data_IF_481951259593
#
_entry.id   IF_481951259593
#
_cell.length_a   1.000
_cell.length_b   1.000
_cell.length_c   1.000
_cell.angle_alpha   90.00
_cell.angle_beta   90.00
_cell.angle_gamma   90.00
#
_symmetry.space_group_name_H-M   'P 1'
#
loop_
_entity.id
_entity.type
_entity.pdbx_description
1 polymer ?
#
# COMPACT_ATOMS: atom_id res chain seq x y z
N UNK A 1 -10.78 24.08 3.43
CA UNK A 1 -10.92 22.73 4.59
C UNK A 1 -9.92 22.22 4.03
N UNK A 2 -8.86 21.53 4.63
CA UNK A 2 -8.27 20.68 4.88
C UNK A 2 -8.50 19.41 4.84
N UNK A 3 -8.45 18.54 3.78
CA UNK A 3 -8.99 17.27 4.18
C UNK A 3 -8.43 16.14 4.81
N UNK A 4 -9.14 15.93 6.28
CA UNK A 4 -8.94 15.33 7.40
C UNK A 4 -8.83 13.95 7.11
N UNK A 5 -9.03 13.43 6.17
CA UNK A 5 -8.62 11.96 5.42
C UNK A 5 -7.34 12.00 4.55
N UNK A 6 -6.62 11.19 4.70
CA UNK A 6 -5.09 11.01 3.84
C UNK A 6 -4.99 9.56 3.53
N UNK A 7 -3.78 9.39 2.72
CA UNK A 7 -3.00 7.88 2.65
C UNK A 7 -1.77 8.03 3.62
N UNK A 8 -1.93 6.85 4.13
CA UNK A 8 -0.54 6.42 5.03
C UNK A 8 -0.13 5.24 4.03
N UNK A 9 1.19 5.41 3.67
CA UNK A 9 2.12 4.05 3.25
C UNK A 9 3.14 3.72 4.55
N UNK A 10 2.72 2.54 4.74
CA UNK A 10 4.01 1.70 5.11
C UNK A 10 5.50 1.30 4.68
N UNK A 11 6.35 1.52 4.72
CA UNK A 11 7.68 1.18 3.51
C UNK A 11 7.51 -0.36 4.43
N UNK A 12 8.66 -1.33 3.55
CA UNK A 12 8.45 -2.78 3.75
C UNK A 12 10.09 -2.71 4.25
N UNK A 13 10.44 -3.74 5.20
CA UNK A 13 11.47 -3.85 6.06
C UNK A 13 12.59 -3.46 5.07
N UNK A 14 13.06 -3.67 3.48
CA UNK A 14 13.96 -3.63 2.71
C UNK A 14 13.63 -2.09 2.35
N UNK A 15 12.49 -1.33 2.63
CA UNK A 15 12.78 0.62 1.81
C UNK A 15 12.72 0.90 2.69
N UNK A 16 13.65 1.01 4.54
CA UNK A 16 13.69 1.32 5.15
C UNK A 16 15.09 2.80 4.89
N UNK A 17 16.02 2.11 4.02
CA UNK A 17 17.00 2.86 3.71
C UNK A 17 16.45 4.01 2.55
N UNK A 18 15.22 3.07 1.24
CA UNK A 18 15.19 3.69 0.41
C UNK A 18 13.87 4.79 0.07
N UNK A 19 13.83 5.18 1.23
CA UNK A 19 12.43 6.29 1.35
C UNK A 19 12.38 6.90 0.48
N UNK A 20 13.46 7.73 0.04
CA UNK A 20 13.41 8.85 -0.26
C UNK A 20 13.36 8.50 -2.21
N UNK A 21 13.47 7.01 -2.55
CA UNK A 21 13.16 6.23 -3.93
C UNK A 21 11.68 5.97 -3.81
N UNK A 22 11.57 5.70 -2.43
CA UNK A 22 10.11 5.33 -2.45
C UNK A 22 9.17 6.38 -2.67
N UNK A 23 9.48 7.56 -1.90
CA UNK A 23 8.57 8.97 -2.18
C UNK A 23 8.56 9.62 -3.79
N UNK A 24 9.83 9.12 -4.40
CA UNK A 24 9.95 9.77 -5.74
C UNK A 24 9.07 8.34 -6.43
N UNK A 25 8.85 7.37 -6.55
CA UNK A 25 8.12 6.49 -6.86
C UNK A 25 6.86 6.65 -6.62
N UNK A 26 6.69 6.92 -5.43
CA UNK A 26 4.71 7.80 -5.30
C UNK A 26 4.43 8.76 -6.08
N UNK A 27 5.31 10.03 -5.83
CA UNK A 27 5.10 11.10 -7.08
C UNK A 27 4.57 10.69 -8.41
N UNK A 28 5.83 9.86 -8.79
CA UNK A 28 5.65 9.52 -10.23
C UNK A 28 4.33 8.81 -10.30
N UNK A 29 4.31 7.58 -9.56
CA UNK A 29 2.96 6.73 -10.01
C UNK A 29 1.57 7.28 -9.86
N UNK A 30 1.90 8.80 -9.17
CA UNK A 30 0.07 9.30 -8.92
C UNK A 30 0.18 10.29 -10.05
N UNK A 31 1.12 10.77 -10.82
CA UNK A 31 1.12 11.58 -12.08
C UNK A 31 1.01 10.45 -12.96
N UNK A 32 1.81 9.72 -13.42
CA UNK A 32 0.80 9.22 -14.30
C UNK A 32 -0.52 8.40 -14.77
N UNK A 33 -1.16 8.19 -12.99
CA UNK A 33 -2.63 8.01 -13.18
C UNK A 33 -3.56 9.26 -12.86
N UNK A 34 -2.67 10.50 -13.35
CA UNK A 34 -3.70 11.65 -13.10
C UNK A 34 -4.14 11.83 -11.53
N UNK A 35 -3.81 11.33 -10.88
CA UNK A 35 -4.31 11.81 -9.14
C UNK A 35 -3.75 12.74 -9.01
N UNK A 36 -4.03 14.14 -8.13
CA UNK A 36 -3.57 15.57 -8.04
C UNK A 36 -3.33 14.76 -6.27
N UNK A 37 -2.44 15.72 -6.03
CA UNK A 37 -2.06 15.91 -4.53
C UNK A 37 -1.57 17.07 -4.11
N UNK A 38 -1.45 17.54 -2.63
CA UNK A 38 -1.16 18.76 -2.44
C UNK A 38 0.43 18.28 -1.68
N UNK A 39 0.69 17.23 -1.00
CA UNK A 39 1.61 17.38 0.20
C UNK A 39 2.21 15.67 0.46
N UNK A 40 3.36 15.23 0.11
CA UNK A 40 3.99 14.03 0.85
C UNK A 40 4.97 14.00 0.91
N UNK A 41 4.93 13.83 2.36
CA UNK A 41 6.10 13.75 3.39
C UNK A 41 6.16 12.24 4.66
N UNK A 42 7.84 12.29 4.72
CA UNK A 42 8.13 10.83 5.86
C UNK A 42 7.42 11.45 6.68
N UNK A 43 7.06 10.88 8.46
CA UNK A 43 6.40 11.21 9.50
C UNK A 43 6.93 9.87 10.12
N UNK A 44 8.19 9.59 11.19
CA UNK A 44 9.01 8.78 11.51
C UNK A 44 8.89 7.80 10.30
N UNK A 45 8.22 6.42 11.01
CA UNK A 45 8.51 5.08 9.95
C UNK A 45 7.71 5.33 8.96
N UNK A 46 6.35 6.06 8.47
CA UNK A 46 5.55 6.20 7.69
C UNK A 46 5.81 7.10 6.23
N UNK A 47 5.11 7.36 5.64
CA UNK A 47 4.97 8.20 4.42
C UNK A 47 3.51 8.91 4.47
N UNK A 48 3.34 10.00 4.18
CA UNK A 48 2.04 10.83 4.75
C UNK A 48 2.09 11.67 3.29
N UNK A 49 0.79 10.87 2.58
CA UNK A 49 0.46 11.74 1.43
C UNK A 49 -1.43 12.14 1.56
N UNK A 50 -0.94 13.40 1.02
CA UNK A 50 -2.52 14.30 1.23
C UNK A 50 -2.71 14.64 -0.21
N UNK A 51 -3.55 13.79 -0.52
CA UNK A 51 -4.33 13.75 -1.93
C UNK A 51 -5.53 13.73 -1.91
N UNK A 52 -5.99 14.65 -3.20
CA UNK A 52 -7.15 15.20 -3.41
C UNK A 52 -8.55 14.14 -3.08
N UNK A 53 -7.98 12.93 -3.81
CA UNK A 53 -8.64 11.31 -3.80
C UNK A 53 -7.98 10.58 -3.05
N UNK A 54 -8.38 10.56 -1.46
CA UNK A 54 -7.35 9.19 -1.05
C UNK A 54 -7.46 8.16 -1.27
N UNK A 55 -9.01 7.43 -2.05
CA UNK A 55 -9.23 6.12 -2.16
C UNK A 55 -8.23 5.52 -3.75
N UNK A 56 -8.53 6.53 -5.09
CA UNK A 56 -7.70 6.45 -6.27
C UNK A 56 -6.32 6.21 -5.59
N UNK A 57 -5.42 7.06 -4.96
CA UNK A 57 -4.83 7.70 -4.35
C UNK A 57 -3.59 6.35 -3.97
N UNK A 58 -4.36 5.64 -2.42
CA UNK A 58 -4.23 4.36 -2.14
C UNK A 58 -3.80 3.27 -3.45
N UNK A 59 -5.17 3.10 -4.10
CA UNK A 59 -5.38 2.09 -4.87
C UNK A 59 -3.87 2.11 -5.86
N UNK A 60 -3.46 2.98 -6.34
CA UNK A 60 -2.30 3.95 -7.41
C UNK A 60 -1.30 3.63 -6.66
N UNK A 61 -1.33 3.74 -5.44
CA UNK A 61 0.45 3.61 -4.74
C UNK A 61 0.49 1.99 -4.23
N UNK A 62 -0.47 1.07 -3.62
CA UNK A 62 -0.51 -0.19 -3.30
C UNK A 62 0.08 -0.98 -5.03
N UNK A 63 0.12 -0.45 -6.33
CA UNK A 63 0.77 -0.58 -6.91
C UNK A 63 2.38 -1.04 -7.12
N UNK A 64 2.91 -0.22 -6.32
CA UNK A 64 4.51 -0.22 -6.13
C UNK A 64 4.81 -0.99 -5.65
N UNK A 65 5.88 -1.40 -6.04
CA UNK A 65 7.27 -2.55 -4.53
C UNK A 65 7.97 -1.46 -3.64
N UNK A 66 8.04 -2.39 -2.61
CA UNK A 66 8.65 -1.74 -1.61
C UNK A 66 8.00 -0.83 -0.32
N UNK A 67 6.51 -1.39 -0.69
CA UNK A 67 5.49 -1.36 0.17
C UNK A 67 5.28 -2.53 1.16
N UNK A 68 5.08 -2.09 2.89
CA UNK A 68 4.21 -3.48 3.41
C UNK A 68 2.76 -3.31 3.86
N UNK A 69 2.06 -1.75 3.37
CA UNK A 69 0.40 -1.93 3.15
C UNK A 69 0.73 -0.33 3.32
N UNK A 70 -0.66 -0.25 2.36
CA UNK A 70 -1.56 1.01 2.25
C UNK A 70 -2.46 1.55 3.20
N UNK A 71 -2.63 2.60 3.78
CA UNK A 71 -3.97 2.78 4.23
C UNK A 71 -4.73 4.33 4.31
N UNK A 72 -6.11 4.28 4.22
CA UNK A 72 -6.61 5.44 4.55
C UNK A 72 -7.12 6.20 5.55
N UNK A 73 -6.82 7.08 6.36
CA UNK A 73 -6.81 7.31 7.74
C UNK A 73 -7.57 8.90 7.99
N UNK A 74 -8.05 8.92 8.87
CA UNK A 74 -8.24 10.45 9.68
C UNK A 74 -7.15 10.42 10.51
N UNK A 75 -6.52 11.77 10.18
CA UNK A 75 -5.52 12.35 11.02
C UNK A 75 -6.01 13.01 12.25
N UNK A 76 -5.63 12.86 13.75
CA UNK A 76 -5.50 13.26 15.20
C UNK A 76 -4.72 13.56 15.63
N UNK A 77 -4.56 14.57 16.79
CA UNK A 77 -3.17 14.90 17.43
C UNK A 77 -3.58 13.66 18.41
N UNK A 78 -1.80 13.60 18.74
CA UNK A 78 -1.22 12.41 19.38
C UNK A 78 -1.69 12.55 21.04
N UNK A 79 -2.70 12.55 21.40
CA UNK A 79 -2.97 12.43 22.86
C UNK A 79 -3.85 11.71 23.20
N UNK A 80 -4.30 11.12 23.97
CA UNK A 80 -4.94 10.10 24.60
C UNK A 80 -6.49 10.70 24.74
N UNK A 81 -7.20 11.58 24.65
CA UNK A 81 -8.50 12.21 24.43
C UNK A 81 -9.16 11.77 23.05
N UNK A 82 -8.21 12.35 22.08
CA UNK A 82 -8.33 12.81 20.86
C UNK A 82 -8.40 11.18 20.06
N UNK A 83 -7.24 10.60 20.89
CA UNK A 83 -7.33 9.20 19.77
C UNK A 83 -8.50 8.21 20.20
N UNK A 84 -8.89 8.56 21.64
CA UNK A 84 -10.01 7.71 22.02
C UNK A 84 -11.07 8.07 21.26
N UNK A 85 -11.65 9.25 21.27
CA UNK A 85 -12.44 9.79 20.89
C UNK A 85 -12.69 9.67 19.19
N UNK A 86 -11.84 9.79 18.31
CA UNK A 86 -11.38 9.83 16.99
C UNK A 86 -11.42 8.10 16.67
N UNK A 87 -11.17 7.54 17.17
CA UNK A 87 -11.46 5.54 17.59
C UNK A 87 -12.94 5.41 17.20
N UNK A 88 -13.89 6.06 18.26
CA UNK A 88 -15.01 5.92 18.36
C UNK A 88 -16.21 6.76 17.64
N UNK A 89 -15.39 7.61 17.02
CA UNK A 89 -15.94 8.35 15.76
C UNK A 89 -16.05 7.62 14.39
N UNK A 90 -14.60 7.13 14.00
CA UNK A 90 -14.57 5.97 13.30
C UNK A 90 -14.88 5.17 13.20
N UNK A 91 -15.48 4.22 14.23
CA UNK A 91 -15.78 3.01 14.32
C UNK A 91 -17.25 3.20 14.09
N UNK A 92 -18.17 4.62 14.57
CA UNK A 92 -19.30 4.54 13.99
C UNK A 92 -19.66 4.52 12.91
N UNK A 93 -19.15 5.33 11.84
CA UNK A 93 -19.23 5.03 10.73
C UNK A 93 -18.46 4.25 10.16
N UNK A 94 -18.14 3.11 10.56
CA UNK A 94 -17.91 1.88 9.30
C UNK A 94 -18.06 0.50 9.87
N UNK A 95 -18.54 0.62 10.88
CA UNK A 95 -18.59 -0.51 11.19
C UNK A 95 -20.58 -1.40 11.42
N UNK A 96 -20.77 -2.29 10.94
CA UNK A 96 -22.49 -2.55 10.70
C UNK A 96 -22.65 -3.15 12.04
N UNK A 97 -24.05 -3.45 12.40
CA UNK A 97 -24.96 -4.06 13.31
C UNK A 97 -24.12 -5.30 13.59
N UNK A 98 -23.90 -5.42 14.93
CA UNK A 98 -23.81 -6.62 15.47
C UNK A 98 -21.72 -7.62 14.69
N UNK A 99 -21.49 -6.62 14.35
CA UNK A 99 -19.66 -6.99 13.72
C UNK A 99 -19.18 -7.09 15.10
N UNK A 100 -18.02 -8.19 14.96
CA UNK A 100 -17.26 -8.21 15.78
C UNK A 100 -16.00 -7.21 15.66
N UNK A 101 -14.89 -6.22 16.64
CA UNK A 101 -14.42 -5.38 15.68
C UNK A 101 -12.76 -6.17 16.23
N UNK A 102 -11.42 -5.90 15.35
CA UNK A 102 -10.14 -6.15 16.45
C UNK A 102 -9.45 -4.67 16.13
N UNK A 103 -9.26 -3.83 17.60
CA UNK A 103 -8.37 -2.96 17.70
C UNK A 103 -7.58 -3.07 17.71
N UNK A 104 -6.15 -2.52 16.68
CA UNK A 104 -4.87 -2.51 16.81
C UNK A 104 -4.50 -1.10 16.77
N UNK A 105 -2.89 -1.25 18.11
CA UNK A 105 -2.71 0.21 17.96
C UNK A 105 -1.14 0.34 17.99
N UNK A 106 -0.10 0.48 17.03
CA UNK A 106 1.30 0.35 16.97
C UNK A 106 1.69 2.25 16.94
N UNK A 107 2.63 1.85 17.24
CA UNK A 107 3.48 3.33 17.34
C UNK A 107 3.93 4.20 18.64
N UNK A 108 4.41 5.40 18.40
CA UNK A 108 4.77 5.40 19.67
C UNK A 108 3.98 6.72 20.34
N UNK A 109 3.51 6.16 21.63
CA UNK A 109 2.64 6.95 22.56
C UNK A 109 2.95 7.85 23.33
N UNK A 110 2.82 8.98 23.54
CA UNK A 110 3.10 9.95 24.45
C UNK A 110 2.91 10.11 26.29
N UNK A 111 3.64 9.37 26.99
CA UNK A 111 2.76 9.96 28.36
C UNK A 111 1.98 8.33 28.23
N UNK A 112 1.61 7.59 27.94
CA UNK A 112 0.48 6.74 28.08
C UNK A 112 1.11 5.06 27.08
N UNK A 113 0.45 4.41 27.53
CA UNK A 113 0.95 3.40 26.71
C UNK A 113 -0.18 2.81 25.36
N UNK A 114 0.42 2.31 24.17
CA UNK A 114 -0.15 0.82 24.08
C UNK A 114 -1.81 0.90 23.99
N UNK A 115 -1.48 0.07 24.86
CA UNK A 115 -2.16 -0.79 25.60
C UNK A 115 -3.52 -0.29 26.61
N UNK A 116 -2.73 1.12 26.67
CA UNK A 116 -4.42 1.93 27.94
C UNK A 116 -4.82 2.99 26.53
N UNK A 117 -4.20 2.91 25.72
CA UNK A 117 -5.29 3.67 24.65
C UNK A 117 -6.50 2.39 24.11
N UNK A 118 -5.92 1.40 23.78
CA UNK A 118 -6.37 -0.24 23.20
C UNK A 118 -8.04 -0.21 24.37
N UNK A 119 -7.40 -0.06 25.58
CA UNK A 119 -8.32 -0.19 26.59
C UNK A 119 -9.55 0.94 26.63
N UNK A 120 -9.07 2.23 26.97
CA UNK A 120 -9.80 2.59 26.52
C UNK A 120 -10.97 2.98 25.63
N UNK A 121 -10.62 2.80 24.40
CA UNK A 121 -10.90 3.25 23.33
C UNK A 121 -11.63 2.18 22.63
N UNK A 122 -11.69 0.50 23.55
CA UNK A 122 -12.57 -0.61 23.31
C UNK A 122 -13.80 -0.14 24.31
N UNK A 123 -13.34 0.73 25.53
CA UNK A 123 -14.47 0.84 26.36
C UNK A 123 -15.56 1.60 25.65
N UNK A 124 -14.96 2.78 25.23
CA UNK A 124 -15.69 4.29 24.39
C UNK A 124 -16.28 3.45 23.13
N UNK A 125 -15.84 2.96 22.33
CA UNK A 125 -16.30 2.55 21.49
C UNK A 125 -17.67 1.64 21.79
N UNK A 126 -17.47 0.80 22.59
CA UNK A 126 -18.72 -0.60 22.73
C UNK A 126 -19.82 0.26 23.88
N UNK A 127 -19.80 1.56 24.12
CA UNK A 127 -20.63 2.65 24.90
C UNK A 127 -20.88 3.07 24.00
N UNK A 128 -20.05 4.01 22.74
CA UNK A 128 -21.66 4.89 21.98
C UNK A 128 -21.72 3.88 20.76
N UNK A 129 -21.90 2.31 20.77
CA UNK A 129 -22.22 1.52 19.63
C UNK A 129 -23.13 0.88 20.58
N UNK A 130 -23.34 0.79 21.43
CA UNK A 130 -24.26 0.04 22.01
C UNK A 130 -25.28 -0.55 21.08
N UNK A 131 -26.31 0.57 21.29
CA UNK A 131 -27.49 0.36 20.12
C UNK A 131 -26.89 -0.70 18.98
N UNK A 132 -25.82 -0.73 18.07
CA UNK A 132 -25.48 -1.86 17.20
C UNK A 132 -25.24 -2.56 17.73
N UNK A 133 -24.81 -2.93 18.79
CA UNK A 133 -24.61 -4.50 19.28
C UNK A 133 -23.16 -5.05 18.92
N UNK A 134 -22.15 -4.57 18.52
CA UNK A 134 -20.92 -4.37 18.26
C UNK A 134 -20.49 -4.82 19.82
N UNK A 135 -19.13 -5.76 19.17
CA UNK A 135 -18.52 -6.54 20.58
C UNK A 135 -17.46 -6.50 19.78
N UNK A 136 -16.17 -6.30 20.80
CA UNK A 136 -14.87 -6.98 20.91
C UNK A 136 -14.85 -8.35 20.55
N UNK A 137 -13.70 -8.52 19.45
CA UNK A 137 -13.56 -9.95 18.81
C UNK A 137 -11.96 -10.01 19.43
N UNK A 138 -11.60 -11.33 18.69
CA UNK A 138 -9.97 -11.64 18.85
C UNK A 138 -8.87 -12.00 17.79
N UNK A 139 -7.83 -11.87 18.23
CA UNK A 139 -6.88 -11.92 16.59
C UNK A 139 -6.93 -13.18 15.68
N UNK A 140 -8.03 -14.15 16.00
CA UNK A 140 -8.32 -15.30 15.68
C UNK A 140 -10.11 -15.62 14.93
N UNK A 141 -10.98 -14.66 15.52
CA UNK A 141 -12.24 -14.28 15.42
C UNK A 141 -12.64 -12.85 15.14
N UNK A 142 -12.37 -12.20 14.42
CA UNK A 142 -13.34 -10.39 14.10
C UNK A 142 -13.42 -10.71 12.97
N UNK A 143 -14.66 -9.49 12.17
CA UNK A 143 -15.27 -8.99 10.99
C UNK A 143 -14.23 -8.08 10.47
N UNK A 144 -14.02 -7.07 11.39
CA UNK A 144 -13.41 -5.87 11.04
C UNK A 144 -12.36 -5.45 11.93
N UNK A 145 -11.24 -5.14 11.17
CA UNK A 145 -9.86 -4.51 12.00
C UNK A 145 -10.28 -2.48 11.73
N UNK A 146 -10.10 -2.35 13.05
CA UNK A 146 -9.58 -0.42 12.99
C UNK A 146 -8.67 -1.46 13.31
N UNK A 147 -6.87 -0.35 12.72
CA UNK A 147 -5.71 0.02 13.15
C UNK A 147 -5.60 1.60 13.32
N UNK A 148 -5.48 1.76 14.23
CA UNK A 148 -4.32 3.12 14.55
C UNK A 148 -2.80 3.16 14.60
N UNK A 149 -2.70 4.21 14.20
CA UNK A 149 -0.86 4.18 14.07
C UNK A 149 -0.50 5.93 14.60
N UNK A 150 0.45 5.69 15.59
CA UNK A 150 0.78 7.04 16.08
C UNK A 150 2.21 6.89 15.89
N UNK A 151 2.49 8.21 15.45
CA UNK A 151 3.76 9.09 15.17
C UNK A 151 4.29 9.87 16.36
N UNK A 152 5.14 10.47 16.50
CA UNK A 152 5.47 11.62 17.61
C UNK A 152 4.80 12.68 17.63
N UNK A 153 4.13 13.58 16.49
CA UNK A 153 3.54 14.40 16.34
C UNK A 153 1.79 13.99 15.80
N UNK A 154 1.25 13.03 15.22
CA UNK A 154 -0.12 12.73 14.63
C UNK A 154 -0.32 11.18 15.33
N UNK A 155 -1.96 11.19 15.31
CA UNK A 155 -2.10 9.62 15.19
C UNK A 155 -3.24 9.42 14.31
N UNK A 156 -2.79 8.44 13.37
CA UNK A 156 -3.95 8.12 12.18
C UNK A 156 -5.06 6.55 12.22
N UNK A 157 -6.03 7.26 12.52
CA UNK A 157 -7.04 6.16 12.57
C UNK A 157 -7.00 6.02 11.21
N UNK A 158 -6.90 4.49 11.22
CA UNK A 158 -7.10 3.95 9.56
C UNK A 158 -8.47 3.00 8.83
N UNK A 159 -9.24 4.15 8.35
CA UNK A 159 -10.38 3.57 8.37
C UNK A 159 -10.46 2.22 6.93
N UNK A 160 -9.09 2.11 5.97
CA UNK A 160 -9.21 1.34 5.08
C UNK A 160 -7.74 1.02 5.37
N UNK A 161 -7.35 -0.24 5.15
CA UNK A 161 -5.99 -1.04 5.01
C UNK A 161 -6.02 -2.11 4.38
N UNK A 162 -4.92 -1.86 3.18
CA UNK A 162 -4.71 -2.60 2.44
C UNK A 162 -3.14 -3.65 2.36
N UNK A 163 -2.51 -4.98 2.20
CA UNK A 163 -1.46 -5.16 2.13
C UNK A 163 -0.74 -5.05 0.74
N UNK A 164 0.47 -4.26 0.85
CA UNK A 164 1.67 -3.89 -0.02
C UNK A 164 2.19 -4.86 -0.73
N UNK A 165 2.94 -5.27 -1.38
CA UNK A 165 3.57 -6.29 -2.76
C UNK A 165 4.44 -6.66 -1.72
N UNK A 166 4.89 -5.63 -0.74
CA UNK A 166 6.77 -6.09 -0.45
C UNK A 166 7.38 -5.63 -1.43
N UNK A 167 9.07 -6.19 -1.25
CA UNK A 167 10.02 -5.85 -2.25
C UNK A 167 10.66 -4.76 -1.59
N UNK A 168 11.15 -4.37 -2.31
CA UNK A 168 12.71 -3.24 -2.63
C UNK A 168 11.64 -1.85 -3.55
N UNK A 169 12.04 -0.82 -3.26
CA UNK A 169 11.42 0.27 -4.17
C UNK A 169 11.64 -0.15 -5.47
N UNK A 170 10.60 0.58 -6.34
CA UNK A 170 11.39 -0.08 -8.09
C UNK A 170 12.28 1.13 -8.26
N UNK A 171 12.93 0.37 -9.25
CA UNK A 171 14.51 0.95 -10.01
C UNK A 171 15.35 1.83 -9.04
N UNK A 172 15.14 1.44 -7.18
CA UNK A 172 16.20 1.69 -6.25
C UNK A 172 17.55 1.47 -6.45
N UNK A 173 17.74 0.09 -7.53
CA UNK A 173 19.34 -0.05 -7.42
C UNK A 173 20.17 0.60 -8.47
N UNK A 174 19.43 1.25 -8.86
CA UNK A 174 19.92 2.00 -10.19
C UNK A 174 20.93 1.29 -11.53
N UNK A 175 20.03 0.18 -11.60
CA UNK A 175 21.03 -1.06 -12.89
C UNK A 175 19.77 -1.01 -13.50
N UNK A 176 19.77 -1.66 -14.78
CA UNK A 176 18.53 -1.79 -15.65
C UNK A 176 19.02 -4.03 -15.67
N UNK A 177 17.96 -4.33 -16.11
CA UNK A 177 18.40 -5.46 -16.27
C UNK A 177 17.76 -5.89 -17.74
N UNK A 178 18.00 -7.23 -18.71
CA UNK A 178 17.25 -7.26 -19.60
C UNK A 178 16.46 -8.75 -19.31
N UNK A 179 14.95 -8.38 -19.46
CA UNK A 179 14.07 -9.93 -19.47
C UNK A 179 13.67 -10.44 -20.32
N UNK A 180 14.26 -11.61 -20.56
CA UNK A 180 13.72 -11.75 -21.86
C UNK A 180 12.08 -13.08 -21.46
N UNK A 181 11.17 -12.87 -22.18
CA UNK A 181 10.17 -13.23 -21.85
C UNK A 181 9.49 -14.46 -23.09
N UNK A 182 9.45 -15.47 -22.66
CA UNK A 182 8.97 -16.67 -23.64
C UNK A 182 7.73 -17.73 -23.28
N UNK A 183 7.88 -17.36 -21.67
CA UNK A 183 6.84 -18.45 -20.74
C UNK A 183 6.42 -17.65 -19.81
N UNK A 184 5.46 -18.33 -19.04
CA UNK A 184 4.99 -18.03 -17.80
C UNK A 184 6.25 -17.75 -16.44
N UNK A 185 7.26 -18.67 -16.67
CA UNK A 185 8.14 -18.70 -15.53
C UNK A 185 9.23 -17.59 -15.87
N UNK A 186 9.70 -17.15 -17.04
CA UNK A 186 10.67 -16.04 -17.29
C UNK A 186 9.61 -14.76 -16.99
N UNK A 187 8.30 -14.94 -17.16
CA UNK A 187 7.44 -13.72 -17.02
C UNK A 187 7.38 -13.05 -15.51
N UNK A 188 7.51 -14.45 -14.06
CA UNK A 188 7.58 -14.29 -13.20
C UNK A 188 9.01 -14.00 -12.35
N UNK A 189 10.05 -14.41 -13.58
CA UNK A 189 11.26 -13.81 -12.98
C UNK A 189 11.56 -12.21 -13.36
N UNK A 190 10.58 -11.96 -14.27
CA UNK A 190 11.08 -10.69 -14.49
C UNK A 190 10.12 -9.72 -13.57
N UNK A 191 8.79 -9.95 -12.87
CA UNK A 191 8.76 -9.47 -12.36
C UNK A 191 8.67 -9.42 -10.80
N UNK A 192 9.34 -10.59 -10.58
CA UNK A 192 10.97 -10.84 -9.24
C UNK A 192 11.97 -9.91 -9.03
N UNK A 193 12.41 -9.54 -10.72
CA UNK A 193 13.79 -8.42 -10.60
C UNK A 193 12.90 -7.65 -10.37
N UNK A 194 11.95 -6.66 -11.23
CA UNK A 194 11.57 -5.34 -10.54
C UNK A 194 11.40 -5.47 -9.25
N UNK A 195 10.54 -6.33 -8.15
CA UNK A 195 9.93 -6.29 -7.10
C UNK A 195 11.75 -5.92 -6.69
N UNK A 196 12.75 -6.49 -6.73
CA UNK A 196 13.91 -6.78 -5.94
C UNK A 196 15.01 -4.74 -6.61
N UNK A 197 14.40 -4.24 -6.86
CA UNK A 197 13.95 -2.79 -7.55
C UNK A 197 15.39 -2.23 -8.46
N UNK A 198 15.52 -3.72 -9.46
CA UNK A 198 15.88 -2.97 -10.66
C UNK A 198 14.80 -2.54 -11.98
N UNK A 199 15.35 -1.74 -12.92
CA UNK A 199 14.51 -1.44 -13.80
C UNK A 199 14.89 -2.00 -15.36
N UNK A 200 13.89 -2.65 -15.54
CA UNK A 200 13.93 -3.81 -16.93
C UNK A 200 13.60 -3.76 -17.95
N UNK A 201 14.43 -3.76 -19.22
CA UNK A 201 14.58 -3.82 -20.47
C UNK A 201 13.33 -5.51 -20.88
N UNK A 202 12.35 -4.67 -21.76
CA UNK A 202 11.62 -6.60 -21.49
C UNK A 202 11.45 -6.78 -23.10
N UNK A 203 11.66 -7.93 -23.33
CA UNK A 203 12.23 -9.10 -24.65
C UNK A 203 11.11 -9.79 -24.90
N UNK A 204 10.28 -9.44 -26.04
CA UNK A 204 9.78 -10.83 -25.87
C UNK A 204 10.28 -12.04 -27.18
N UNK A 205 10.15 -12.94 -26.83
CA UNK A 205 10.99 -13.97 -27.63
C UNK A 205 9.98 -15.10 -27.57
N UNK A 206 9.60 -15.14 -29.23
CA UNK A 206 8.37 -16.52 -29.87
C UNK A 206 8.67 -17.32 -30.63
N UNK A 207 7.86 -18.22 -30.58
CA UNK A 207 8.60 -19.34 -31.92
C UNK A 207 7.29 -19.25 -32.60
N UNK A 208 6.25 -19.53 -32.55
CA UNK A 208 5.01 -19.32 -33.09
C UNK A 208 4.08 -18.22 -33.00
N UNK A 209 3.22 -17.56 -33.66
CA UNK A 209 2.49 -16.67 -33.78
C UNK A 209 1.39 -17.01 -32.91
N UNK A 210 0.85 -18.02 -32.85
CA UNK A 210 -0.28 -18.10 -31.89
C UNK A 210 0.20 -18.55 -30.22
N UNK A 211 1.60 -17.88 -30.08
CA UNK A 211 2.36 -17.79 -28.49
C UNK A 211 2.20 -16.31 -28.38
N UNK A 212 1.98 -15.57 -29.41
CA UNK A 212 2.53 -14.17 -29.01
C UNK A 212 1.66 -13.63 -28.59
N UNK A 213 -0.04 -13.55 -28.58
CA UNK A 213 -0.87 -12.93 -28.21
C UNK A 213 -1.03 -13.71 -26.43
N UNK A 214 -0.73 -14.80 -25.79
CA UNK A 214 -0.66 -15.26 -24.76
C UNK A 214 0.56 -14.56 -24.00
N UNK A 215 1.93 -14.08 -24.62
CA UNK A 215 2.67 -13.55 -24.26
C UNK A 215 2.29 -12.23 -23.78
N UNK A 216 2.05 -11.31 -24.56
CA UNK A 216 1.49 -9.78 -24.31
C UNK A 216 0.47 -9.70 -23.41
N UNK A 217 -0.36 -10.82 -23.30
CA UNK A 217 -1.00 -10.79 -22.09
C UNK A 217 -0.64 -10.77 -20.75
N UNK A 218 0.51 -11.77 -20.36
CA UNK A 218 1.51 -11.67 -19.29
C UNK A 218 2.34 -10.69 -18.71
N UNK A 219 3.15 -9.83 -20.35
CA UNK A 219 3.59 -8.82 -20.16
C UNK A 219 2.46 -7.73 -19.59
N UNK A 220 1.75 -7.44 -19.88
CA UNK A 220 0.55 -5.99 -20.05
C UNK A 220 0.18 -6.38 -18.44
N UNK A 221 0.50 -7.43 -17.53
CA UNK A 221 0.35 -7.51 -15.81
C UNK A 221 1.68 -7.17 -15.65
N UNK A 222 2.73 -7.58 -16.18
CA UNK A 222 4.11 -6.98 -15.09
C UNK A 222 4.50 -5.60 -15.92
N UNK A 223 3.88 -4.93 -16.53
CA UNK A 223 3.76 -3.27 -17.20
C UNK A 223 3.02 -2.34 -15.76
N UNK A 224 2.05 -3.09 -15.64
CA UNK A 224 1.37 -2.23 -14.89
C UNK A 224 2.07 -1.87 -12.87
N UNK A 225 3.08 -3.29 -12.88
CA UNK A 225 4.01 -2.88 -11.50
C UNK A 225 5.72 -2.00 -11.85
N UNK A 226 5.77 -1.36 -13.02
CA UNK A 226 6.77 -0.46 -13.38
C UNK A 226 6.22 0.70 -13.40
N UNK A 227 7.24 1.65 -12.69
CA UNK A 227 7.07 3.11 -12.88
C UNK A 227 7.56 3.97 -13.83
N UNK A 228 6.80 3.26 -14.56
CA UNK A 228 7.08 3.86 -16.50
C UNK A 228 6.06 4.44 -16.96
N UNK A 229 5.79 5.38 -17.56
CA UNK A 229 4.37 5.72 -18.09
C UNK A 229 4.20 4.94 -19.56
N UNK A 230 5.20 4.78 -20.26
CA UNK A 230 6.02 4.25 -21.34
C UNK A 230 6.31 3.50 -21.39
N UNK A 231 6.50 1.90 -21.89
CA UNK A 231 7.45 0.61 -22.04
C UNK A 231 7.56 0.30 -23.47
N UNK A 232 8.76 0.44 -24.00
CA UNK A 232 9.29 0.14 -25.35
C UNK A 232 9.35 -1.59 -25.45
N UNK A 233 8.47 -2.54 -26.01
CA UNK A 233 8.77 -4.16 -25.85
C UNK A 233 9.25 -4.33 -27.47
N UNK A 234 10.08 -4.88 -27.16
CA UNK A 234 10.95 -5.94 -28.83
C UNK A 234 10.58 -7.25 -28.56
N UNK A 235 10.28 -7.37 -29.94
CA UNK A 235 9.64 -8.35 -30.23
C UNK A 235 10.39 -9.61 -31.28
N UNK A 236 10.77 -10.51 -30.29
CA UNK A 236 12.05 -11.62 -31.58
C UNK A 236 11.41 -12.29 -31.79
N UNK A 237 11.61 -13.10 -33.01
CA UNK A 237 10.90 -14.50 -33.35
C UNK A 237 12.20 -15.36 -33.54
N UNK A 238 12.41 -16.84 -32.99
CA UNK A 238 13.28 -17.49 -32.75
C UNK A 238 13.07 -18.35 -33.76
N UNK A 239 13.62 -19.02 -34.86
CA UNK A 239 13.77 -19.58 -35.91
C UNK A 239 13.49 -21.30 -35.17
N UNK A 240 12.40 -21.98 -35.13
CA UNK A 240 12.63 -23.33 -34.65
C UNK A 240 13.45 -24.26 -35.78
N UNK A 241 14.22 -25.01 -35.71
CA UNK A 241 15.51 -25.60 -36.55
C UNK A 241 15.13 -27.08 -36.39
N UNK A 242 13.70 -27.46 -37.46
CA UNK A 242 13.58 -28.55 -37.08
C UNK A 242 15.06 -29.47 -37.29
N UNK A 243 15.00 -30.33 -36.51
CA UNK A 243 16.71 -31.75 -36.61
C UNK A 243 15.44 -32.58 -37.69
#
# INVERSE_FOLDING_TARGET
MKNEVLVIVFPSIFSKNKVSSLIANIKKVLKIQNQKFCKIRKEDDVIIVEADDPVFASSAINTLFGIKGVAIAKRVNNNFESIVNGVSKAAADIFLKGERFLLQIEGYAKGFTTKDIELAATSSLIEKTAEMGIKPGTSKKYDRKLYVYLTKLNAYICIYYDNGLGGVPNNSQNKEMVCCIFDELSAVSCLETIKQGFDVKIIVCYSKDSELLHLVRMVNQIIHRTVKPKINLEFYKIPVNKK
#
